data_IF_699390318980
#
_entry.id   IF_699390318980
#
_cell.length_a   1.000
_cell.length_b   1.000
_cell.length_c   1.000
_cell.angle_alpha   90.00
_cell.angle_beta   90.00
_cell.angle_gamma   90.00
#
_symmetry.space_group_name_H-M   'P 1'
#
loop_
_entity.id
_entity.type
_entity.pdbx_description
1 polymer ?
#
# COMPACT_ATOMS: atom_id res chain seq x y z
N UNK A 1 69.85 -19.70 -60.90
CA UNK A 1 68.80 -19.67 -62.41
C UNK A 1 67.52 -19.13 -62.25
N UNK A 2 67.10 -18.01 -62.98
CA UNK A 2 66.22 -16.75 -62.59
C UNK A 2 65.40 -17.41 -63.93
N UNK A 3 63.53 -17.27 -63.39
CA UNK A 3 62.65 -16.97 -63.92
C UNK A 3 61.43 -15.94 -63.70
N UNK A 4 61.92 -14.99 -64.37
CA UNK A 4 60.61 -13.35 -64.52
C UNK A 4 59.86 -13.86 -65.30
N UNK A 5 58.50 -13.90 -64.73
CA UNK A 5 57.69 -13.74 -65.57
C UNK A 5 56.76 -12.06 -65.44
N UNK A 6 56.73 -11.72 -66.74
CA UNK A 6 55.81 -10.33 -66.58
C UNK A 6 54.65 -10.74 -66.88
N UNK A 7 53.99 -9.96 -66.13
CA UNK A 7 51.85 -10.23 -66.09
C UNK A 7 51.52 -8.86 -66.42
N UNK A 8 50.83 -8.91 -67.91
CA UNK A 8 50.07 -7.92 -68.61
C UNK A 8 49.42 -7.57 -67.62
N UNK A 9 49.07 -6.25 -67.07
CA UNK A 9 47.91 -5.72 -66.85
C UNK A 9 46.93 -5.11 -67.96
N UNK A 10 45.58 -5.63 -68.12
CA UNK A 10 44.53 -5.03 -69.07
C UNK A 10 43.35 -4.26 -67.68
N UNK A 11 43.58 -3.18 -68.54
CA UNK A 11 42.61 -2.24 -67.72
C UNK A 11 41.38 -1.58 -68.70
N UNK A 12 40.19 -2.78 -67.99
CA UNK A 12 38.94 -2.38 -68.72
C UNK A 12 38.29 -1.68 -67.52
N UNK A 13 37.84 -0.28 -68.43
CA UNK A 13 36.76 0.99 -67.80
C UNK A 13 35.66 0.64 -67.90
N UNK A 14 34.62 0.66 -66.41
CA UNK A 14 33.73 0.15 -66.22
C UNK A 14 32.77 1.63 -66.07
N UNK A 15 32.12 2.58 -66.91
CA UNK A 15 31.03 3.56 -66.27
C UNK A 15 30.63 2.56 -65.68
N UNK A 16 30.65 3.16 -64.95
CA UNK A 16 29.72 3.00 -63.29
C UNK A 16 28.16 4.38 -63.17
N UNK A 17 27.19 3.81 -63.81
CA UNK A 17 25.76 5.12 -64.11
C UNK A 17 25.45 5.13 -61.98
N UNK A 18 25.49 6.40 -62.10
CA UNK A 18 25.25 6.71 -60.10
C UNK A 18 23.64 6.47 -60.34
N UNK A 19 22.79 5.34 -59.90
CA UNK A 19 21.43 5.36 -59.65
C UNK A 19 21.26 5.82 -58.13
N UNK A 20 20.84 7.19 -57.92
CA UNK A 20 20.47 7.10 -56.67
C UNK A 20 19.39 6.92 -56.22
N UNK A 21 19.60 5.73 -55.43
CA UNK A 21 18.44 5.65 -54.91
C UNK A 21 17.98 5.98 -53.37
N UNK A 22 16.95 6.57 -53.67
CA UNK A 22 16.43 7.54 -52.13
C UNK A 22 16.19 6.53 -51.53
N UNK A 23 17.11 6.48 -50.35
CA UNK A 23 16.56 5.41 -49.17
C UNK A 23 15.60 6.47 -48.41
N UNK A 24 14.17 6.35 -48.56
CA UNK A 24 13.21 7.18 -47.42
C UNK A 24 13.58 6.50 -46.02
N UNK A 25 13.47 6.76 -45.24
CA UNK A 25 14.29 6.42 -44.09
C UNK A 25 12.55 6.26 -43.44
N UNK A 26 12.23 5.16 -43.29
CA UNK A 26 10.48 5.66 -42.50
C UNK A 26 11.10 5.71 -41.19
N UNK A 27 10.61 6.63 -40.69
CA UNK A 27 11.03 7.19 -39.08
C UNK A 27 9.77 6.17 -38.47
N UNK A 28 10.39 5.33 -37.72
CA UNK A 28 10.01 4.62 -36.61
C UNK A 28 8.92 5.41 -35.87
N UNK A 29 7.61 5.59 -36.47
CA UNK A 29 6.42 6.37 -35.35
C UNK A 29 6.75 5.50 -34.19
N UNK A 30 7.85 6.43 -32.58
CA UNK A 30 7.90 5.68 -31.58
C UNK A 30 6.73 6.16 -31.03
N UNK A 31 5.61 5.30 -30.98
CA UNK A 31 4.30 4.75 -30.05
C UNK A 31 4.45 5.00 -28.51
N UNK A 32 5.06 5.81 -28.25
CA UNK A 32 4.96 5.93 -26.50
C UNK A 32 3.64 6.48 -26.28
N UNK A 33 3.29 5.40 -26.27
CA UNK A 33 1.47 5.71 -25.77
C UNK A 33 1.49 6.84 -24.25
N UNK A 34 1.27 7.75 -24.44
CA UNK A 34 1.02 8.65 -23.55
C UNK A 34 0.53 7.97 -22.20
N UNK A 35 1.44 7.66 -21.00
CA UNK A 35 1.07 7.22 -19.59
C UNK A 35 0.52 8.24 -19.46
N UNK A 36 -0.91 7.93 -18.90
CA UNK A 36 -2.04 8.73 -18.53
C UNK A 36 -2.73 8.07 -16.82
N UNK A 37 -2.01 9.02 -15.93
CA UNK A 37 -2.33 8.77 -14.43
C UNK A 37 -3.75 9.35 -14.36
N UNK A 38 -4.55 8.25 -13.76
CA UNK A 38 -5.69 9.05 -13.33
C UNK A 38 -5.64 9.80 -12.06
N UNK A 39 -6.27 11.50 -11.61
CA UNK A 39 -6.05 12.03 -10.79
C UNK A 39 -6.85 11.13 -9.52
N UNK A 40 -6.17 11.12 -8.51
CA UNK A 40 -6.62 10.95 -6.83
C UNK A 40 -7.46 12.10 -6.30
N UNK A 41 -8.72 11.74 -5.97
CA UNK A 41 -9.86 12.63 -5.79
C UNK A 41 -10.16 12.18 -3.84
N UNK A 42 -9.03 13.44 -2.75
CA UNK A 42 -8.93 13.55 -1.39
C UNK A 42 -10.26 13.73 -0.73
N UNK A 43 -11.27 14.51 -1.65
CA UNK A 43 -12.47 14.63 -1.07
C UNK A 43 -13.01 12.95 -0.87
N UNK A 44 -13.25 12.10 -1.62
CA UNK A 44 -13.64 10.97 -2.08
C UNK A 44 -12.93 9.63 -0.96
N UNK A 45 -11.92 10.14 -0.89
CA UNK A 45 -10.68 9.30 0.13
C UNK A 45 -11.38 9.66 1.86
N UNK A 46 -11.43 11.31 1.91
CA UNK A 46 -12.23 11.93 2.84
C UNK A 46 -13.24 11.24 3.68
N UNK A 47 -14.19 11.06 2.53
CA UNK A 47 -15.92 10.28 2.74
C UNK A 47 -15.67 8.73 3.18
N UNK A 48 -14.55 8.15 1.80
CA UNK A 48 -14.51 6.57 2.61
C UNK A 48 -14.26 6.60 3.88
N UNK A 49 -13.49 7.01 4.55
CA UNK A 49 -12.62 7.41 5.92
C UNK A 49 -13.91 7.77 7.00
N UNK A 50 -14.53 8.90 6.36
CA UNK A 50 -16.00 9.08 7.61
C UNK A 50 -16.95 8.30 7.40
N UNK A 51 -17.10 7.33 6.03
CA UNK A 51 -18.02 6.25 6.55
C UNK A 51 -17.84 4.77 7.23
N UNK A 52 -16.49 4.61 7.41
CA UNK A 52 -16.07 3.76 8.40
C UNK A 52 -16.02 4.24 9.74
N UNK A 53 -15.92 5.71 10.12
CA UNK A 53 -15.98 6.28 11.47
C UNK A 53 -17.57 6.23 11.90
N UNK A 54 -18.39 6.44 10.74
CA UNK A 54 -19.91 6.57 10.98
C UNK A 54 -20.50 5.16 11.48
N UNK A 55 -20.09 3.94 11.34
CA UNK A 55 -20.23 3.42 12.12
C UNK A 55 -20.07 2.71 13.48
N UNK A 56 -18.72 3.62 13.95
CA UNK A 56 -18.58 3.28 15.11
C UNK A 56 -17.12 2.94 15.40
N UNK A 57 -17.29 2.13 16.97
CA UNK A 57 -15.57 1.60 16.67
C UNK A 57 -15.55 0.34 15.83
N UNK A 58 -14.58 -0.05 15.00
CA UNK A 58 -14.66 -1.45 14.11
C UNK A 58 -13.93 -2.45 14.84
N UNK A 59 -14.44 -2.74 16.49
CA UNK A 59 -13.64 -3.73 17.17
C UNK A 59 -14.05 -5.14 16.46
N UNK A 60 -13.29 -6.25 16.33
CA UNK A 60 -14.01 -7.55 15.80
C UNK A 60 -14.70 -8.34 16.92
N UNK A 61 -15.72 -8.55 16.42
CA UNK A 61 -16.89 -9.07 16.56
C UNK A 61 -18.34 -8.25 17.20
N UNK A 62 -17.70 -6.51 16.99
CA UNK A 62 -19.20 -6.21 16.91
C UNK A 62 -20.34 -5.69 15.70
N UNK A 63 -21.32 -5.18 16.05
CA UNK A 63 -22.37 -4.75 14.53
C UNK A 63 -21.77 -4.38 13.98
N UNK A 64 -20.80 -3.27 14.57
CA UNK A 64 -20.18 -2.26 13.50
C UNK A 64 -19.02 -2.57 12.76
N UNK A 65 -18.50 -3.84 13.27
CA UNK A 65 -17.30 -4.37 12.55
C UNK A 65 -17.95 -4.85 11.76
N UNK A 66 -19.20 -6.03 11.81
CA UNK A 66 -19.60 -6.61 10.72
C UNK A 66 -20.41 -5.12 9.68
N UNK A 67 -21.34 -4.20 10.05
CA UNK A 67 -21.78 -3.55 9.05
C UNK A 67 -20.61 -2.76 8.28
N UNK A 68 -19.27 -2.38 8.63
CA UNK A 68 -18.12 -1.76 7.81
C UNK A 68 -17.66 -3.00 6.98
N UNK A 69 -17.36 -4.59 7.32
CA UNK A 69 -17.15 -5.32 6.60
C UNK A 69 -17.92 -5.16 4.81
N UNK A 70 -19.21 -5.64 5.37
CA UNK A 70 -20.42 -5.70 4.28
C UNK A 70 -20.34 -4.24 3.69
N UNK A 71 -20.20 -3.16 4.26
CA UNK A 71 -19.79 -1.51 3.18
C UNK A 71 -18.56 -2.35 2.65
N UNK A 72 -17.39 -2.38 2.62
CA UNK A 72 -16.28 -2.76 1.43
C UNK A 72 -16.33 -3.62 0.58
N UNK A 73 -17.26 -4.70 0.96
CA UNK A 73 -17.58 -5.80 -0.16
C UNK A 73 -18.83 -4.76 -1.42
N UNK A 74 -19.40 -4.16 -0.56
CA UNK A 74 -20.51 -3.43 -1.40
C UNK A 74 -19.21 -2.45 -1.99
N UNK A 75 -18.33 -1.43 -1.67
CA UNK A 75 -17.74 -0.31 -2.48
C UNK A 75 -16.92 -1.37 -3.53
N UNK A 76 -16.42 -2.11 -3.67
CA UNK A 76 -14.97 -3.37 -3.89
C UNK A 76 -15.97 -3.82 -5.36
N UNK A 77 -17.63 -4.34 -4.56
CA UNK A 77 -18.12 -4.73 -6.29
C UNK A 77 -18.54 -3.32 -6.70
N UNK A 78 -19.05 -2.39 -6.54
CA UNK A 78 -19.28 -0.71 -6.90
C UNK A 78 -17.93 -0.57 -7.87
N UNK A 79 -16.77 -0.83 -7.59
CA UNK A 79 -15.53 -0.24 -7.90
C UNK A 79 -15.32 -1.26 -9.09
N UNK A 80 -16.43 -2.65 -9.21
CA UNK A 80 -16.11 -3.39 -10.68
C UNK A 80 -14.31 -4.11 -10.35
N UNK A 81 -14.53 -4.44 -8.97
CA UNK A 81 -13.01 -5.46 -8.63
C UNK A 81 -13.10 -6.96 -8.86
N UNK A 82 -12.42 -7.50 -10.05
CA UNK A 82 -12.55 -8.80 -10.94
C UNK A 82 -12.79 -9.93 -9.57
N UNK A 83 -12.55 -10.01 -8.53
CA UNK A 83 -12.78 -10.43 -7.79
C UNK A 83 -12.62 -9.76 -6.18
N UNK A 84 -14.07 -10.23 -5.08
CA UNK A 84 -13.73 -9.75 -3.79
C UNK A 84 -13.88 -11.11 -2.87
N UNK A 85 -12.69 -11.39 -2.02
CA UNK A 85 -12.83 -12.60 -1.00
C UNK A 85 -12.77 -11.96 0.13
N UNK A 86 -14.19 -12.68 1.00
CA UNK A 86 -13.25 -12.63 2.39
C UNK A 86 -12.86 -13.83 3.57
N UNK A 87 -11.88 -13.38 3.58
CA UNK A 87 -11.17 -14.51 4.56
C UNK A 87 -11.29 -14.46 5.94
N UNK A 88 -12.12 -15.51 5.93
CA UNK A 88 -12.91 -15.36 7.87
C UNK A 88 -11.68 -16.60 8.66
N UNK A 89 -11.22 -16.68 9.54
CA UNK A 89 -10.77 -17.36 10.84
C UNK A 89 -10.98 -17.05 12.22
N UNK A 90 -10.03 -17.45 13.11
CA UNK A 90 -9.68 -17.14 14.46
C UNK A 90 -8.36 -17.02 15.03
N UNK A 91 -8.19 -16.04 15.61
CA UNK A 91 -6.69 -16.42 16.32
C UNK A 91 -6.61 -16.18 17.80
N UNK A 92 -5.88 -16.32 18.45
CA UNK A 92 -5.96 -15.89 20.10
C UNK A 92 -5.06 -14.76 19.85
N UNK A 93 -5.93 -13.41 20.63
CA UNK A 93 -5.37 -12.30 21.29
C UNK A 93 -4.49 -12.09 22.31
N UNK A 94 -4.05 -11.10 22.65
CA UNK A 94 -3.26 -11.09 23.91
C UNK A 94 -3.23 -11.34 25.13
N UNK A 95 -4.25 -12.26 25.43
CA UNK A 95 -4.65 -13.06 26.99
C UNK A 95 -5.11 -14.08 26.54
N UNK A 96 -4.74 -14.92 25.55
CA UNK A 96 -5.35 -16.08 25.13
C UNK A 96 -6.31 -16.48 24.49
N UNK A 97 -7.57 -15.68 24.28
CA UNK A 97 -9.14 -15.75 24.00
C UNK A 97 -9.13 -15.59 22.80
N UNK A 98 -10.02 -16.16 21.90
CA UNK A 98 -10.08 -16.08 20.54
C UNK A 98 -11.23 -15.19 20.02
N UNK A 99 -10.90 -14.45 18.55
CA UNK A 99 -11.38 -13.59 18.04
C UNK A 99 -11.59 -13.39 16.71
N UNK A 100 -12.48 -13.30 16.16
CA UNK A 100 -12.81 -13.65 14.77
C UNK A 100 -11.76 -13.03 13.98
N UNK A 101 -11.39 -13.36 12.59
CA UNK A 101 -10.54 -12.64 11.88
C UNK A 101 -11.42 -12.46 10.03
N UNK A 102 -11.59 -11.38 9.94
CA UNK A 102 -12.52 -11.12 8.58
C UNK A 102 -11.49 -10.26 7.64
N UNK A 103 -10.12 -10.80 7.11
CA UNK A 103 -9.33 -9.82 6.19
C UNK A 103 -10.41 -10.17 4.74
N UNK A 104 -10.44 -8.76 4.26
CA UNK A 104 -10.59 -8.36 2.62
C UNK A 104 -9.92 -8.47 1.54
N UNK A 105 -10.20 -9.52 0.57
CA UNK A 105 -9.10 -9.19 -0.95
C UNK A 105 -9.96 -8.88 -2.15
N UNK A 106 -9.81 -7.60 -2.33
CA UNK A 106 -10.18 -7.12 -3.46
C UNK A 106 -9.15 -7.01 -4.58
N UNK A 107 -9.16 -7.66 -5.93
CA UNK A 107 -8.51 -8.17 -7.19
C UNK A 107 -8.92 -7.48 -8.57
N UNK A 108 -8.02 -6.22 -9.01
CA UNK A 108 -7.97 -5.76 -10.33
C UNK A 108 -6.86 -6.58 -11.12
N UNK A 109 -7.09 -6.49 -12.37
CA UNK A 109 -6.34 -7.25 -13.55
C UNK A 109 -5.86 -8.56 -13.58
N UNK A 110 -6.78 -9.43 -12.90
CA UNK A 110 -6.13 -10.58 -12.22
C UNK A 110 -5.47 -11.29 -14.03
N UNK A 111 -5.65 -11.12 -15.15
CA UNK A 111 -4.90 -11.77 -16.29
C UNK A 111 -3.63 -11.26 -16.36
N UNK A 112 -3.44 -10.09 -15.56
CA UNK A 112 -2.11 -9.28 -15.51
C UNK A 112 -0.48 -10.06 -15.06
N UNK A 113 0.30 -10.29 -15.48
CA UNK A 113 1.25 -10.93 -15.11
C UNK A 113 1.99 -10.50 -13.56
N UNK A 114 2.38 -8.93 -13.69
CA UNK A 114 3.21 -8.07 -12.89
C UNK A 114 1.88 -7.73 -11.64
N UNK A 115 1.43 -8.33 -10.53
CA UNK A 115 0.99 -7.47 -9.54
C UNK A 115 1.86 -7.03 -8.26
N UNK A 116 1.09 -5.92 -7.78
CA UNK A 116 1.65 -5.39 -6.35
C UNK A 116 0.13 -5.54 -5.32
N UNK A 117 0.25 -5.45 -4.26
CA UNK A 117 -0.36 -5.69 -3.18
C UNK A 117 -0.40 -4.08 -2.36
N UNK A 118 -1.37 -3.29 -2.43
CA UNK A 118 -1.71 -2.41 -1.44
C UNK A 118 -2.50 -2.86 -0.03
N UNK A 119 -2.06 -2.62 1.04
CA UNK A 119 -2.78 -3.42 1.95
C UNK A 119 -3.01 -1.96 3.40
N UNK A 120 -3.97 -2.13 4.08
CA UNK A 120 -4.31 -1.26 5.48
C UNK A 120 -4.59 -2.28 6.44
N UNK A 121 -5.08 -2.29 7.98
CA UNK A 121 -5.91 -2.93 8.53
C UNK A 121 -7.37 -2.26 8.21
N UNK A 122 -8.34 -2.65 9.03
CA UNK A 122 -9.28 -1.98 8.98
C UNK A 122 -10.21 -1.91 10.39
N UNK A 123 -9.68 -2.93 11.24
CA UNK A 123 -10.01 -2.73 12.81
C UNK A 123 -9.83 -1.66 13.03
N UNK A 124 -10.17 -1.36 14.77
CA UNK A 124 -10.05 -0.02 15.28
C UNK A 124 -9.67 -0.76 17.08
N UNK A 125 -8.80 -0.11 17.42
CA UNK A 125 -8.29 -0.67 19.28
C UNK A 125 -9.72 -0.63 19.64
N UNK A 126 -9.69 -1.96 20.48
CA UNK A 126 -10.77 -1.95 21.78
C UNK A 126 -10.66 -0.92 23.07
N UNK A 127 -9.64 -0.44 23.18
CA UNK A 127 -8.94 -0.02 24.45
C UNK A 127 -8.33 1.77 24.12
N UNK A 128 -8.74 2.44 24.77
CA UNK A 128 -7.99 4.07 24.24
C UNK A 128 -6.93 4.11 25.39
N UNK A 129 -6.44 2.97 25.54
CA UNK A 129 -5.41 3.09 26.52
C UNK A 129 -4.12 4.21 26.39
N UNK A 130 -3.94 4.97 25.14
CA UNK A 130 -3.02 6.25 25.98
C UNK A 130 -4.24 7.24 26.16
N UNK A 131 -5.54 7.77 26.05
CA UNK A 131 -6.02 8.40 26.62
C UNK A 131 -6.15 8.77 28.40
N UNK A 132 -5.53 10.36 27.92
CA UNK A 132 -5.14 10.92 28.87
C UNK A 132 -6.52 11.04 30.23
N UNK A 133 -7.65 10.70 30.00
CA UNK A 133 -8.92 10.12 31.04
C UNK A 133 -9.15 8.71 31.34
N UNK A 134 -8.39 8.23 32.22
CA UNK A 134 -7.91 7.10 32.70
C UNK A 134 -9.56 6.24 32.38
N UNK A 135 -10.50 7.33 32.77
CA UNK A 135 -12.32 6.34 32.85
C UNK A 135 -12.72 6.12 31.46
N UNK A 136 -11.42 6.62 30.22
CA UNK A 136 -11.88 6.15 28.88
C UNK A 136 -11.01 4.82 28.61
N UNK A 137 -10.13 4.44 29.06
CA UNK A 137 -9.03 3.78 29.00
C UNK A 137 -9.22 2.53 28.41
N UNK A 138 -10.45 2.05 29.00
CA UNK A 138 -11.15 0.68 28.96
C UNK A 138 -12.14 0.92 27.67
N UNK A 139 -12.37 1.95 26.67
CA UNK A 139 -13.43 1.76 25.41
C UNK A 139 -12.80 1.92 24.30
N UNK A 140 -13.50 1.61 23.40
CA UNK A 140 -12.81 1.35 22.02
C UNK A 140 -12.74 2.65 21.59
N UNK A 141 -11.62 3.22 20.90
CA UNK A 141 -12.00 4.11 19.56
C UNK A 141 -12.40 4.18 18.26
N UNK A 142 -12.49 5.68 18.28
CA UNK A 142 -12.89 5.51 16.26
C UNK A 142 -11.96 5.05 15.48
N UNK A 143 -10.99 5.37 15.41
CA UNK A 143 -9.55 4.92 14.89
C UNK A 143 -9.76 5.24 13.58
N UNK A 144 -10.18 6.89 13.35
CA UNK A 144 -9.64 7.72 12.05
C UNK A 144 -8.91 7.42 11.20
N UNK A 145 -7.43 8.06 11.78
CA UNK A 145 -6.55 7.72 11.41
C UNK A 145 -5.87 6.36 11.35
N UNK A 146 -5.91 5.49 12.60
CA UNK A 146 -5.33 3.98 12.69
C UNK A 146 -6.65 3.18 12.50
N UNK A 147 -6.48 2.51 11.72
CA UNK A 147 -7.13 2.00 10.61
C UNK A 147 -7.66 2.53 9.51
N UNK A 148 -8.85 3.51 10.03
CA UNK A 148 -9.74 3.57 8.84
C UNK A 148 -8.99 4.64 7.54
N UNK A 149 -8.01 5.86 8.01
CA UNK A 149 -7.30 6.55 6.85
C UNK A 149 -6.94 5.91 5.90
N UNK A 150 -5.93 4.55 6.08
CA UNK A 150 -5.00 3.45 5.09
C UNK A 150 -6.31 3.06 4.40
N UNK A 151 -7.79 2.41 4.90
CA UNK A 151 -8.43 2.26 3.86
C UNK A 151 -9.55 3.27 2.80
N UNK A 152 -9.41 4.52 3.70
CA UNK A 152 -10.22 5.18 2.90
C UNK A 152 -8.99 5.56 1.50
N UNK A 153 -7.69 5.30 1.76
CA UNK A 153 -6.87 6.15 0.79
C UNK A 153 -6.87 4.25 -0.52
N UNK A 154 -7.23 2.99 -0.08
CA UNK A 154 -7.16 2.32 -1.15
C UNK A 154 -8.75 2.12 -1.57
N UNK A 155 -9.80 2.40 -1.12
CA UNK A 155 -11.00 2.71 -1.61
C UNK A 155 -11.33 3.58 -2.30
N UNK A 156 -10.83 4.93 -2.63
CA UNK A 156 -10.26 6.12 -3.78
C UNK A 156 -9.64 5.32 -4.65
N UNK A 157 -8.61 4.74 -3.99
CA UNK A 157 -8.02 3.63 -5.34
C UNK A 157 -8.50 2.51 -6.07
N UNK A 158 -9.30 2.10 -5.42
CA UNK A 158 -10.46 0.79 -5.99
C UNK A 158 -11.15 1.34 -7.10
N UNK A 159 -11.77 2.69 -6.79
CA UNK A 159 -12.59 3.54 -7.77
C UNK A 159 -12.16 3.89 -8.67
N UNK A 160 -10.93 4.36 -8.61
CA UNK A 160 -9.83 5.14 -9.64
C UNK A 160 -9.39 3.17 -10.58
N UNK A 161 -9.29 2.29 -10.37
CA UNK A 161 -9.12 1.26 -10.81
C UNK A 161 -9.91 0.74 -11.65
N UNK A 162 -11.45 0.57 -11.14
CA UNK A 162 -12.88 0.00 -11.81
C UNK A 162 -13.46 1.51 -12.88
N UNK A 163 -12.65 2.12 -13.02
CA UNK A 163 -12.70 3.38 -14.13
C UNK A 163 -11.62 3.37 -15.32
N UNK A 164 -10.47 2.85 -14.46
CA UNK A 164 -9.82 2.51 -15.71
C UNK A 164 -8.80 1.84 -15.47
N UNK A 165 -8.12 1.03 -16.23
CA UNK A 165 -6.82 -0.33 -16.34
C UNK A 165 -5.84 0.22 -15.85
N UNK A 166 -5.26 0.02 -14.80
CA UNK A 166 -3.45 0.40 -14.44
C UNK A 166 -2.66 -0.60 -15.38
N UNK A 167 -1.75 -0.04 -15.20
CA UNK A 167 -0.41 -1.02 -16.20
C UNK A 167 -0.40 -2.22 -15.61
N UNK A 168 -0.37 -2.90 -14.00
CA UNK A 168 0.19 -3.85 -13.32
C UNK A 168 -1.30 -4.36 -12.95
N UNK A 169 -1.55 -5.95 -12.52
CA UNK A 169 -2.54 -6.40 -11.64
C UNK A 169 -2.02 -5.59 -9.83
N UNK A 170 -3.35 -5.12 -9.71
CA UNK A 170 -3.40 -4.61 -8.48
C UNK A 170 -4.71 -5.72 -7.09
N UNK A 171 -3.89 -6.12 -6.12
CA UNK A 171 -4.87 -6.35 -5.16
C UNK A 171 -4.65 -5.71 -3.90
N UNK A 172 -5.83 -5.70 -3.70
CA UNK A 172 -6.08 -4.40 -2.16
C UNK A 172 -6.73 -5.85 -1.23
N UNK A 173 -5.60 -5.20 -0.19
CA UNK A 173 -6.27 -6.18 1.19
C UNK A 173 -6.39 -5.33 2.26
N UNK A 174 -7.20 -5.50 2.72
CA UNK A 174 -7.72 -5.24 4.15
C UNK A 174 -7.41 -6.08 5.22
N UNK A 175 -6.94 -5.76 6.45
CA UNK A 175 -6.18 -6.84 7.26
C UNK A 175 -7.20 -6.70 8.64
N UNK A 176 -7.76 -7.33 9.43
CA UNK A 176 -8.55 -7.21 10.64
C UNK A 176 -7.79 -7.74 11.92
N UNK A 177 -8.28 -7.57 12.67
CA UNK A 177 -7.18 -7.98 14.19
C UNK A 177 -5.89 -7.48 14.06
N UNK A 178 -5.47 -6.37 13.72
CA UNK A 178 -3.94 -5.91 13.75
C UNK A 178 -4.29 -5.02 15.09
N UNK A 179 -4.68 -4.65 15.51
CA UNK A 179 -5.26 -3.56 16.74
C UNK A 179 -5.50 -3.88 18.21
N UNK A 180 -5.39 -5.59 18.38
CA UNK A 180 -5.55 -6.23 19.41
C UNK A 180 -4.16 -6.48 20.50
N UNK A 181 -3.22 -5.97 19.93
CA UNK A 181 -2.20 -6.21 21.16
C UNK A 181 -2.37 -5.59 22.40
N UNK A 182 -1.36 -6.44 23.43
CA UNK A 182 -2.08 -5.80 25.10
C UNK A 182 -1.98 -4.31 25.36
N UNK A 183 -2.96 -4.18 25.96
CA UNK A 183 -3.05 -2.76 26.79
C UNK A 183 -2.10 -2.76 27.45
N UNK A 184 -1.27 -1.27 28.05
CA UNK A 184 -0.53 -0.86 28.89
C UNK A 184 -0.51 -1.57 30.17
N UNK A 185 -2.25 -1.71 30.59
CA UNK A 185 -1.97 -2.69 32.15
C UNK A 185 -1.94 -4.23 32.34
N UNK A 186 -1.83 -4.65 31.17
CA UNK A 186 -1.75 -6.01 30.95
C UNK A 186 0.12 -6.74 30.10
N UNK A 187 -0.11 -7.92 29.89
CA UNK A 187 0.66 -8.48 29.59
C UNK A 187 0.34 -9.71 28.84
N UNK A 188 0.74 -9.85 27.46
CA UNK A 188 0.68 -10.57 26.63
C UNK A 188 0.95 -12.15 27.06
N UNK A 189 0.01 -12.92 26.49
CA UNK A 189 0.69 -14.28 26.71
C UNK A 189 1.43 -14.53 25.48
N UNK A 190 1.08 -13.99 24.09
CA UNK A 190 1.84 -14.33 23.04
C UNK A 190 2.79 -13.33 23.00
N UNK A 191 4.54 -14.09 22.12
CA UNK A 191 5.59 -13.86 22.24
C UNK A 191 5.65 -12.17 21.52
N UNK A 192 4.64 -12.23 20.13
CA UNK A 192 4.42 -11.07 19.54
C UNK A 192 3.35 -9.75 19.90
N UNK A 193 2.98 -10.11 21.47
CA UNK A 193 2.25 -8.77 21.95
C UNK A 193 0.71 -9.04 21.22
N UNK A 194 -0.03 -9.65 20.52
CA UNK A 194 -0.95 -10.06 19.96
C UNK A 194 -1.33 -8.79 18.59
N UNK A 195 -0.51 -8.49 18.19
CA UNK A 195 -0.46 -7.19 17.08
C UNK A 195 -0.49 -8.06 15.64
N UNK A 196 -0.81 -7.35 14.51
CA UNK A 196 -0.47 -7.52 13.63
C UNK A 196 -1.57 -9.10 13.15
N UNK A 197 -2.61 -9.65 14.21
CA UNK A 197 -2.62 -10.72 14.07
C UNK A 197 -3.82 -11.11 12.60
N UNK A 198 -4.08 -10.73 11.58
CA UNK A 198 -5.09 -10.85 10.40
C UNK A 198 -3.98 -10.52 9.58
N UNK A 199 -2.82 -10.10 9.40
CA UNK A 199 -1.80 -10.40 8.31
C UNK A 199 -0.99 -11.57 8.83
N UNK A 200 -0.72 -12.04 10.26
CA UNK A 200 0.18 -12.77 10.19
C UNK A 200 -1.49 -14.25 9.73
N UNK A 201 -2.26 -14.37 10.32
CA UNK A 201 -3.22 -15.44 9.52
C UNK A 201 -3.44 -15.60 7.65
N UNK A 202 -3.38 -14.42 7.16
CA UNK A 202 -3.14 -14.32 5.72
C UNK A 202 -1.61 -14.87 5.61
N UNK A 203 -0.72 -14.39 6.21
CA UNK A 203 0.52 -15.24 5.49
C UNK A 203 1.06 -16.36 5.45
N UNK A 204 0.17 -17.14 6.79
CA UNK A 204 0.39 -18.49 7.17
C UNK A 204 -0.61 -19.69 6.12
N UNK A 205 -1.93 -18.56 5.65
CA UNK A 205 -3.07 -18.76 4.17
C UNK A 205 -3.29 -17.82 3.81
N UNK A 206 -2.61 -17.56 2.33
CA UNK A 206 -2.80 -16.59 1.43
C UNK A 206 -4.01 -17.19 0.87
N UNK A 207 -4.57 -16.30 0.38
CA UNK A 207 -6.33 -16.16 0.26
C UNK A 207 -6.42 -17.03 -1.69
N UNK A 208 -5.16 -17.16 -2.18
CA UNK A 208 -4.96 -17.56 -3.00
C UNK A 208 -3.87 -18.79 -3.06
N UNK A 209 -4.10 -19.96 -3.36
CA UNK A 209 -2.07 -20.79 -3.19
C UNK A 209 -0.99 -20.36 -3.95
N UNK A 210 -0.31 -20.35 -2.99
CA UNK A 210 1.29 -19.58 -4.10
C UNK A 210 1.05 -18.29 -4.29
N UNK A 211 0.33 -17.46 -3.56
CA UNK A 211 -0.05 -16.25 -4.23
C UNK A 211 1.48 -15.33 -4.07
N UNK A 212 1.72 -14.62 -4.96
CA UNK A 212 3.03 -13.67 -5.15
C UNK A 212 2.93 -12.22 -5.64
N UNK A 213 3.24 -11.62 -5.33
CA UNK A 213 3.07 -9.93 -5.68
C UNK A 213 4.62 -9.83 -5.64
N UNK A 214 4.81 -8.71 -6.62
CA UNK A 214 6.32 -8.21 -7.23
C UNK A 214 6.90 -7.35 -5.54
N UNK A 215 5.87 -6.76 -4.99
CA UNK A 215 6.18 -5.78 -3.97
C UNK A 215 4.67 -5.74 -3.10
N UNK A 216 4.68 -5.35 -2.13
CA UNK A 216 3.41 -4.69 -1.16
C UNK A 216 4.08 -3.59 -0.62
N UNK A 217 2.58 -2.50 -0.36
CA UNK A 217 2.95 -1.15 0.50
C UNK A 217 1.73 -0.88 2.00
N UNK A 218 2.06 -0.82 2.84
CA UNK A 218 1.13 -1.02 3.68
C UNK A 218 0.48 0.65 4.06
N UNK A 219 -0.22 0.90 3.83
CA UNK A 219 -0.81 2.13 4.66
C UNK A 219 -1.25 2.11 6.24
N UNK A 220 -0.56 2.49 6.79
CA UNK A 220 -1.27 3.03 8.50
C UNK A 220 -0.76 3.93 9.03
N UNK A 221 -1.71 4.93 9.65
CA UNK A 221 -2.12 6.30 9.97
C UNK A 221 -1.68 7.37 8.89
N UNK A 222 -1.80 7.17 7.70
CA UNK A 222 -1.91 8.34 6.55
C UNK A 222 -2.62 9.17 6.46
N UNK A 223 -3.80 9.48 7.12
CA UNK A 223 -4.70 10.35 7.16
C UNK A 223 -4.32 12.18 8.35
N UNK A 224 -3.98 11.88 9.31
CA UNK A 224 -3.22 12.57 9.83
C UNK A 224 -2.75 14.07 9.50
N UNK A 225 -3.67 15.23 10.22
CA UNK A 225 -3.05 16.18 9.79
C UNK A 225 -1.20 16.79 10.43
N UNK A 226 -0.89 16.82 9.12
CA UNK A 226 1.04 17.75 9.57
C UNK A 226 1.85 16.16 9.12
N UNK A 227 0.85 15.24 9.12
CA UNK A 227 2.07 13.70 8.93
C UNK A 227 3.29 13.75 8.50
N UNK A 228 3.96 12.98 8.65
CA UNK A 228 5.60 12.93 7.87
C UNK A 228 6.11 11.61 7.94
N UNK A 229 6.00 10.77 6.72
CA UNK A 229 6.27 9.48 6.76
C UNK A 229 7.86 9.42 6.58
N UNK A 230 8.36 8.86 7.38
CA UNK A 230 10.16 8.76 7.51
C UNK A 230 10.45 7.25 6.56
N UNK A 231 11.55 6.75 6.21
CA UNK A 231 11.90 5.62 5.91
C UNK A 231 12.13 4.69 6.93
N UNK A 232 10.63 4.10 7.53
CA UNK A 232 10.52 2.99 8.58
C UNK A 232 11.62 1.86 8.13
N UNK A 233 12.36 1.53 8.92
CA UNK A 233 13.51 0.36 9.45
C UNK A 233 13.64 -0.53 8.78
N UNK A 234 12.39 -1.28 9.45
CA UNK A 234 11.99 -2.75 8.49
C UNK A 234 11.93 -3.04 7.08
N UNK A 235 11.30 -1.68 6.99
CA UNK A 235 10.87 -1.41 5.15
C UNK A 235 12.02 -0.91 4.34
N UNK A 236 12.98 0.13 4.51
CA UNK A 236 14.63 0.21 4.24
C UNK A 236 15.10 -1.10 4.28
N UNK A 237 15.45 -2.16 5.42
CA UNK A 237 16.06 -3.24 5.77
C UNK A 237 15.59 -4.60 4.55
N UNK A 238 14.45 -4.68 4.30
CA UNK A 238 14.02 -5.64 3.70
C UNK A 238 13.32 -5.50 1.99
N UNK A 239 13.16 -4.24 1.97
CA UNK A 239 12.50 -3.60 0.74
C UNK A 239 12.91 -2.57 0.32
N UNK A 240 14.28 -2.09 0.61
CA UNK A 240 15.04 -0.86 0.41
C UNK A 240 14.40 -0.28 -1.18
N UNK A 241 14.75 -1.27 -2.00
CA UNK A 241 14.46 -0.27 -3.49
C UNK A 241 13.02 -0.11 -3.38
N UNK A 242 12.09 -1.03 -3.04
CA UNK A 242 10.41 -0.50 -3.10
C UNK A 242 10.29 0.92 -2.02
N UNK A 243 10.79 1.35 -1.13
CA UNK A 243 11.19 2.31 -0.24
C UNK A 243 11.78 3.31 -1.44
N UNK A 244 12.85 3.19 -1.91
CA UNK A 244 13.15 4.27 -2.95
C UNK A 244 13.00 4.23 -3.85
N UNK A 245 11.59 3.31 -4.82
CA UNK A 245 10.53 3.89 -5.45
C UNK A 245 9.95 4.87 -5.09
N UNK A 246 9.13 4.78 -3.77
CA UNK A 246 8.23 5.20 -3.34
C UNK A 246 8.27 6.85 -2.65
N UNK A 247 9.57 6.79 -2.21
CA UNK A 247 10.76 7.99 -1.37
C UNK A 247 10.83 9.10 -2.95
N UNK A 248 11.50 8.23 -4.42
CA UNK A 248 11.97 9.24 -5.36
C UNK A 248 10.21 9.61 -6.14
N UNK A 249 9.17 8.57 -6.28
CA UNK A 249 8.08 9.52 -7.01
C UNK A 249 7.33 10.69 -5.99
N UNK A 250 7.40 10.19 -4.99
CA UNK A 250 6.89 11.42 -3.97
C UNK A 250 7.84 12.78 -4.08
N UNK A 251 9.11 12.66 -4.28
CA UNK A 251 10.25 13.83 -4.84
C UNK A 251 9.55 14.46 -6.33
N UNK A 252 9.74 13.21 -7.09
CA UNK A 252 8.46 14.12 -8.47
C UNK A 252 7.83 14.58 -8.32
N UNK A 253 6.66 14.20 -7.71
CA UNK A 253 5.47 14.95 -7.14
C UNK A 253 5.57 16.63 -6.43
N UNK A 254 6.97 16.53 -6.01
CA UNK A 254 7.31 17.67 -5.35
C UNK A 254 6.78 17.46 -3.44
N UNK A 255 6.37 16.32 -3.21
CA UNK A 255 6.12 15.53 -1.78
C UNK A 255 6.87 15.66 -0.37
N UNK A 256 7.76 15.86 -0.98
CA UNK A 256 9.62 15.70 -0.23
C UNK A 256 9.40 16.07 1.60
N UNK A 257 8.32 17.18 2.18
CA UNK A 257 7.79 17.62 2.92
C UNK A 257 6.88 17.00 4.02
N UNK A 258 6.43 15.92 3.06
CA UNK A 258 5.49 14.39 3.32
C UNK A 258 6.19 13.12 3.63
N UNK A 259 6.96 13.25 2.68
CA UNK A 259 7.46 11.99 2.45
C UNK A 259 9.26 12.46 2.63
N UNK A 260 9.56 12.72 3.89
CA UNK A 260 11.39 12.75 4.87
C UNK A 260 11.94 11.50 4.01
N UNK A 261 13.22 12.41 3.07
CA UNK A 261 13.67 11.08 2.90
C UNK A 261 15.08 11.35 3.86
N UNK A 262 14.27 10.43 4.96
CA UNK A 262 15.53 10.15 6.21
C UNK A 262 14.85 9.26 6.68
N UNK A 263 15.93 8.30 7.45
CA UNK A 263 15.48 6.90 8.08
C UNK A 263 14.91 6.90 9.79
N UNK A 264 13.81 6.39 9.52
CA UNK A 264 12.92 6.29 11.11
C UNK A 264 13.14 5.07 11.64
N UNK A 265 12.23 5.42 12.44
CA UNK A 265 12.23 3.79 13.70
C UNK A 265 11.61 2.75 13.05
N UNK A 266 11.89 1.85 14.06
CA UNK A 266 11.19 0.20 12.88
C UNK A 266 10.08 0.65 13.94
N UNK A 267 8.71 -0.40 12.78
CA UNK A 267 7.37 -0.65 13.88
C UNK A 267 7.10 -2.17 13.39
N UNK A 268 6.88 -2.88 14.36
CA UNK A 268 6.13 -3.95 14.19
C UNK A 268 4.71 -4.39 13.76
N UNK A 269 4.50 -4.19 12.69
CA UNK A 269 3.01 -4.06 12.04
C UNK A 269 3.46 -5.07 11.16
N UNK A 270 1.71 -4.96 10.18
CA UNK A 270 1.34 -5.81 9.08
C UNK A 270 2.16 -6.44 7.85
N UNK A 271 2.86 -5.16 8.05
CA UNK A 271 4.16 -5.40 6.89
C UNK A 271 5.41 -6.28 7.25
N UNK A 272 5.45 -6.78 7.83
CA UNK A 272 6.51 -7.96 8.75
C UNK A 272 5.76 -9.26 8.38
N UNK A 273 4.64 -9.51 8.62
CA UNK A 273 4.26 -10.75 8.53
C UNK A 273 4.05 -10.95 6.83
N UNK A 274 3.65 -9.76 6.12
CA UNK A 274 3.76 -9.94 4.41
C UNK A 274 5.41 -10.29 3.99
N UNK A 275 6.04 -9.51 4.48
CA UNK A 275 7.83 -9.50 4.54
C UNK A 275 7.55 -11.22 4.50
N UNK A 276 7.50 -12.00 5.82
CA UNK A 276 7.70 -13.48 6.11
C UNK A 276 7.03 -14.35 5.39
N UNK A 277 6.13 -13.82 4.70
CA UNK A 277 5.19 -14.49 3.86
C UNK A 277 6.08 -14.71 2.16
N UNK A 278 7.33 -14.14 2.11
CA UNK A 278 8.24 -14.16 1.49
C UNK A 278 7.84 -12.67 -0.27
N UNK A 279 7.03 -11.85 0.48
CA UNK A 279 6.85 -10.73 -0.46
C UNK A 279 7.72 -9.29 0.05
N UNK A 280 8.42 -8.61 -0.63
CA UNK A 280 9.02 -7.23 -0.51
C UNK A 280 7.75 -6.15 0.22
N UNK A 281 7.46 -5.57 1.41
CA UNK A 281 6.74 -4.93 1.73
C UNK A 281 7.60 -3.60 2.61
N UNK A 282 6.90 -2.60 2.30
CA UNK A 282 7.13 -1.43 3.26
C UNK A 282 5.74 -0.58 3.99
N UNK A 283 6.06 -0.42 4.86
CA UNK A 283 5.26 0.25 5.53
C UNK A 283 5.30 2.16 5.54
N UNK A 284 4.03 3.04 4.89
CA UNK A 284 3.82 4.31 4.89
C UNK A 284 3.43 4.46 6.03
N UNK A 285 4.07 4.92 7.04
CA UNK A 285 3.40 5.13 8.51
C UNK A 285 4.30 6.28 9.10
N UNK A 286 3.06 7.47 9.77
CA UNK A 286 3.32 8.48 10.32
C UNK A 286 3.94 7.80 11.74
N UNK A 287 5.21 7.67 12.11
CA UNK A 287 5.86 7.45 13.02
C UNK A 287 7.35 8.25 13.32
N UNK A 288 7.35 8.84 14.37
CA UNK A 288 8.38 9.89 14.78
C UNK A 288 9.14 9.05 16.13
N UNK A 289 10.33 8.25 16.21
CA UNK A 289 10.90 7.71 17.07
C UNK A 289 11.60 8.71 18.41
N UNK A 290 11.83 9.46 18.06
CA UNK A 290 12.24 10.56 18.61
C UNK A 290 11.58 11.51 19.34
N UNK A 291 10.34 11.70 19.11
CA UNK A 291 9.17 12.20 20.07
C UNK A 291 8.87 11.64 20.95
N UNK A 292 8.24 12.29 21.95
CA UNK A 292 7.37 11.96 23.48
C UNK A 292 5.84 11.11 22.33
N UNK A 293 5.63 11.62 21.52
CA UNK A 293 4.11 10.92 21.21
C UNK A 293 4.73 10.56 19.75
N UNK A 294 5.41 9.27 19.85
CA UNK A 294 5.79 8.90 18.58
C UNK A 294 4.64 8.53 17.59
N UNK A 295 3.73 8.29 17.35
CA UNK A 295 2.63 8.31 16.42
C UNK A 295 1.34 9.04 16.53
N UNK A 296 1.81 10.18 17.27
CA UNK A 296 0.98 10.97 17.21
C UNK A 296 -0.07 11.27 18.33
N UNK A 297 -0.54 12.49 19.22
CA UNK A 297 -0.66 12.59 20.19
C UNK A 297 -2.02 12.21 20.47
N UNK A 298 -2.81 12.02 19.80
CA UNK A 298 -4.43 11.22 19.81
C UNK A 298 -4.16 9.75 19.17
N UNK A 299 -3.14 8.81 18.87
CA UNK A 299 -2.63 7.31 18.98
C UNK A 299 -3.33 7.24 19.99
N UNK A 300 -3.77 5.87 20.03
CA UNK A 300 -4.67 5.14 20.85
C UNK A 300 -5.66 6.02 22.03
N UNK A 301 -6.07 6.75 21.47
CA UNK A 301 -6.88 7.75 22.39
C UNK A 301 -8.23 7.84 21.61
N UNK A 302 -9.44 8.79 22.53
CA UNK A 302 -10.84 9.39 21.86
C UNK A 302 -10.39 10.12 20.88
N UNK A 303 -9.67 10.74 21.06
CA UNK A 303 -9.09 11.97 20.29
C UNK A 303 -8.91 11.54 18.83
N UNK A 304 -8.55 10.49 18.07
CA UNK A 304 -8.18 9.67 16.98
C UNK A 304 -9.73 10.00 16.01
N UNK A 305 -10.18 10.68 15.59
CA UNK A 305 -11.52 11.22 15.01
C UNK A 305 -11.47 11.84 14.26
N UNK A 306 -12.39 12.33 12.95
CA UNK A 306 -12.08 13.08 11.76
C UNK A 306 -12.00 14.48 11.91
N UNK A 307 -11.70 15.22 13.25
CA UNK A 307 -11.03 16.18 13.47
C UNK A 307 -9.68 16.53 13.12
N UNK A 308 -8.98 15.13 13.07
CA UNK A 308 -7.62 15.18 12.80
C UNK A 308 -7.22 14.45 11.61
N UNK A 309 -8.09 14.32 11.01
CA UNK A 309 -8.16 14.15 9.26
C UNK A 309 -7.99 15.04 8.45
N UNK A 310 -6.77 14.96 7.92
CA UNK A 310 -6.64 16.11 6.48
C UNK A 310 -6.36 15.35 4.97
N UNK A 311 -7.40 15.83 4.09
CA UNK A 311 -7.70 15.50 3.21
C UNK A 311 -6.05 15.70 2.50
N UNK A 312 -5.38 16.97 2.66
CA UNK A 312 -4.34 16.93 1.99
C UNK A 312 -3.10 15.81 2.33
N UNK A 313 -3.08 14.98 3.04
CA UNK A 313 -2.52 14.13 3.21
C UNK A 313 -2.85 12.92 2.85
N UNK A 314 -3.94 12.57 2.94
CA UNK A 314 -4.82 11.42 2.31
C UNK A 314 -4.30 11.80 0.62
N UNK A 315 -4.21 12.99 0.47
CA UNK A 315 -4.45 13.10 -1.26
C UNK A 315 -2.55 13.34 -1.77
N UNK A 316 -1.50 13.17 -0.91
CA UNK A 316 -0.13 13.10 -0.56
C UNK A 316 0.30 11.51 -1.25
N UNK A 317 -0.30 10.61 -0.18
CA UNK A 317 -0.39 9.08 -0.06
C UNK A 317 -1.20 8.58 -1.33
N UNK A 318 -2.17 9.07 -1.94
CA UNK A 318 -3.54 8.72 -2.93
C UNK A 318 -2.41 8.77 -4.40
N UNK A 319 -2.20 10.31 -4.53
CA UNK A 319 -1.09 10.76 -5.76
C UNK A 319 0.20 9.55 -5.61
N UNK A 320 0.60 9.28 -5.20
CA UNK A 320 2.03 8.74 -5.28
C UNK A 320 1.77 7.32 -5.55
N UNK A 321 0.92 6.67 -5.08
CA UNK A 321 -0.23 5.40 -5.25
C UNK A 321 -0.09 5.07 -6.95
N UNK A 322 -1.06 6.27 -6.92
CA UNK A 322 -1.69 5.95 -8.23
C UNK A 322 -0.56 5.94 -9.39
N UNK A 323 0.60 6.70 -9.07
CA UNK A 323 1.73 6.96 -10.27
C UNK A 323 2.88 5.60 -9.88
N UNK A 324 2.62 4.94 -8.73
CA UNK A 324 2.88 3.73 -8.93
C UNK A 324 2.10 2.13 -9.66
N UNK A 325 0.86 2.37 -9.29
CA UNK A 325 0.18 1.76 -10.19
C UNK A 325 -0.30 1.28 -11.92
N UNK A 326 -0.53 3.12 -12.30
CA UNK A 326 -0.80 3.16 -13.59
C UNK A 326 0.60 3.32 -14.25
#
# INVERSE_FOLDING_TARGET
>A
MSYRYIIFAIVLSFLSACGFASHSEKAKQDNTTVRVVPTFNPDSAYHYVKAQCDFGPRVPGTEAHVACLNYFIEQFNRFNADTVIVQEGEMAIYDGTKKPIRNVVASYGLGKPNRVMICAHWDSRPFADKDENIDNRHKPIIGANDGASGVGVILELARQLGMKDASMGVDLILFDLEDWGAPDWAQSTLPDGGWALGSKYWALRPHVPGYQAQFAILLDMVGGRGAQFYREYFSDQYASWVVDRVWNKAADLGLNHVFVNQRGGGVTDDHINVIRAGIPCIDIINFQADTESSFGDYWHTHNDDMRNIDPSTLNAVGRVLMEIVY
#
